data_IF_386423153850
#
_entry.id   IF_386423153850
#
_cell.length_a   1.000
_cell.length_b   1.000
_cell.length_c   1.000
_cell.angle_alpha   90.00
_cell.angle_beta   90.00
_cell.angle_gamma   90.00
#
_symmetry.space_group_name_H-M   'P 1'
#
loop_
_entity.id
_entity.type
_entity.pdbx_description
1 polymer ?
#
# COMPACT_ATOMS: atom_id res chain seq x y z
N UNK A 1 -12.45 10.70 5.51
CA UNK A 1 -11.10 10.96 6.27
C UNK A 1 -10.33 9.82 4.62
N UNK A 2 -9.40 10.46 3.54
CA UNK A 2 -8.86 9.55 2.93
C UNK A 2 -7.94 8.93 3.82
N UNK A 3 -7.71 7.20 3.74
CA UNK A 3 -7.18 6.62 4.16
C UNK A 3 -5.72 5.84 2.77
N UNK A 4 -4.77 5.37 3.39
CA UNK A 4 -4.14 4.44 2.53
C UNK A 4 -4.14 3.26 2.84
N UNK A 5 -4.79 1.75 2.71
CA UNK A 5 -4.65 0.85 3.17
C UNK A 5 -3.77 -0.01 2.56
N UNK A 6 -3.00 -1.22 3.49
CA UNK A 6 -2.38 -1.63 2.85
C UNK A 6 -2.83 -3.47 2.70
N UNK A 7 -2.57 -3.89 1.34
CA UNK A 7 -3.21 -5.42 1.20
C UNK A 7 -2.37 -6.29 0.75
N UNK A 8 -3.02 -7.86 0.57
CA UNK A 8 -2.25 -8.33 -0.20
C UNK A 8 -2.95 -8.72 -2.48
N UNK A 9 -2.08 -9.19 -2.73
CA UNK A 9 -2.54 -9.31 -3.79
C UNK A 9 -3.98 -9.88 -4.09
N UNK A 10 -3.70 -11.13 -3.32
CA UNK A 10 -4.51 -12.40 -2.69
C UNK A 10 -5.75 -11.91 -2.29
N UNK A 11 -6.02 -11.09 -1.32
CA UNK A 11 -6.78 -10.56 -0.56
C UNK A 11 -7.96 -9.56 -1.89
N UNK A 12 -7.65 -8.90 -2.73
CA UNK A 12 -7.96 -8.81 -3.97
C UNK A 12 -8.63 -9.11 -4.36
N UNK A 13 -8.03 -10.57 -4.81
CA UNK A 13 -9.13 -11.77 -5.66
C UNK A 13 -10.00 -12.45 -5.27
N UNK A 14 -9.47 -12.32 -3.59
CA UNK A 14 -10.93 -12.80 -2.85
C UNK A 14 -12.07 -12.20 -2.60
N UNK A 15 -11.50 -10.48 -2.86
CA UNK A 15 -12.68 -9.63 -2.72
C UNK A 15 -12.47 -9.00 -1.24
N UNK A 16 -11.82 -9.77 -0.06
CA UNK A 16 -12.57 -9.76 1.22
C UNK A 16 -10.78 -9.26 1.81
N UNK A 17 -11.01 -7.71 2.27
CA UNK A 17 -10.50 -7.08 3.05
C UNK A 17 -10.22 -7.22 5.04
N UNK A 18 -9.19 -7.72 5.15
CA UNK A 18 -9.29 -8.40 7.13
C UNK A 18 -8.55 -6.74 7.22
N UNK A 19 -9.41 -6.09 8.78
CA UNK A 19 -9.51 -5.01 9.41
C UNK A 19 -7.62 -4.76 9.85
N UNK A 20 -7.55 -3.70 9.08
CA UNK A 20 -6.22 -3.37 9.42
C UNK A 20 -5.93 -2.04 9.88
N UNK A 21 -5.08 -1.61 10.91
CA UNK A 21 -4.80 0.12 10.75
C UNK A 21 -3.87 0.11 9.41
N UNK A 22 -4.63 1.85 9.59
CA UNK A 22 -4.00 1.99 7.52
C UNK A 22 -3.24 4.02 8.17
N UNK A 23 -3.12 4.61 7.14
CA UNK A 23 -2.24 5.71 7.07
C UNK A 23 -3.39 6.59 6.63
N UNK A 24 -3.36 8.21 7.29
CA UNK A 24 -3.91 9.04 6.70
C UNK A 24 -3.12 10.26 7.00
N UNK A 25 -3.40 11.19 6.00
CA UNK A 25 -3.17 12.21 6.67
C UNK A 25 -3.58 13.12 8.23
N UNK A 26 -2.91 13.61 8.98
CA UNK A 26 -3.48 14.13 10.33
C UNK A 26 -4.80 14.87 10.16
N UNK A 27 -5.80 14.42 10.18
CA UNK A 27 -7.50 15.21 10.50
C UNK A 27 -7.29 16.81 10.67
N UNK A 28 -6.41 16.77 12.20
CA UNK A 28 -6.07 18.30 12.30
C UNK A 28 -5.06 19.48 12.45
N UNK A 29 -3.86 18.95 11.64
CA UNK A 29 -2.95 19.54 10.73
C UNK A 29 -3.32 20.30 9.62
N UNK A 30 -4.08 20.71 9.08
CA UNK A 30 -4.81 21.62 8.53
C UNK A 30 -4.40 22.25 6.96
N UNK A 31 -3.76 21.21 6.62
CA UNK A 31 -2.92 20.92 5.32
C UNK A 31 -3.37 21.11 3.99
N UNK A 32 -2.86 21.96 3.02
CA UNK A 32 -3.50 22.04 1.92
C UNK A 32 -2.83 22.22 0.69
N UNK A 33 -2.69 22.15 -0.37
CA UNK A 33 -1.97 21.91 -2.09
C UNK A 33 -1.36 21.28 -1.93
N UNK A 34 0.31 21.63 -2.22
CA UNK A 34 1.48 21.35 -2.11
C UNK A 34 1.94 20.63 -0.78
N UNK A 35 1.45 20.93 0.52
CA UNK A 35 2.00 19.95 1.87
C UNK A 35 1.18 19.22 2.22
N UNK A 36 -0.32 19.38 1.59
CA UNK A 36 -1.60 18.26 2.07
C UNK A 36 -0.86 16.64 1.04
N UNK A 37 -0.10 16.97 -0.09
CA UNK A 37 -0.20 15.99 -1.22
C UNK A 37 1.23 15.28 -1.08
N UNK A 38 2.18 16.11 0.05
CA UNK A 38 3.36 15.65 0.77
C UNK A 38 2.85 14.58 2.17
N UNK A 39 2.10 15.04 2.79
CA UNK A 39 1.66 14.39 3.58
C UNK A 39 1.10 12.83 2.96
N UNK A 40 0.30 13.35 1.77
CA UNK A 40 -0.20 11.94 1.25
C UNK A 40 0.31 11.26 0.47
N UNK A 41 1.82 11.56 0.51
CA UNK A 41 2.99 10.91 -0.09
C UNK A 41 3.05 9.71 0.83
N UNK A 42 3.84 10.80 2.43
CA UNK A 42 4.66 10.10 3.56
C UNK A 42 3.52 8.87 4.20
N UNK A 43 1.88 9.27 3.97
CA UNK A 43 0.71 8.16 4.39
C UNK A 43 0.79 6.85 3.56
N UNK A 44 1.10 7.04 2.15
CA UNK A 44 1.55 5.88 1.39
C UNK A 44 2.60 5.39 1.13
N UNK A 45 3.22 5.97 1.45
CA UNK A 45 5.26 5.44 1.94
C UNK A 45 5.16 4.41 2.90
N UNK A 46 4.18 4.65 4.25
CA UNK A 46 3.68 3.29 5.44
C UNK A 46 3.66 2.86 5.09
N UNK A 47 2.34 2.30 4.59
CA UNK A 47 1.23 1.83 3.74
C UNK A 47 2.08 0.74 3.08
N UNK A 48 2.78 1.68 2.20
CA UNK A 48 3.85 0.69 1.25
C UNK A 48 4.85 -0.21 2.05
N UNK A 49 5.28 0.12 3.37
CA UNK A 49 5.78 -0.32 4.01
C UNK A 49 5.23 -1.68 4.57
N UNK A 50 3.99 -1.78 5.52
CA UNK A 50 3.27 -2.03 5.67
C UNK A 50 3.33 -3.63 5.37
N UNK A 51 2.58 -3.52 3.70
CA UNK A 51 2.24 -4.07 3.13
C UNK A 51 3.50 -5.13 2.09
N UNK A 52 4.45 -4.34 2.42
CA UNK A 52 5.82 -5.47 2.37
C UNK A 52 5.79 -6.44 3.42
N UNK A 53 5.39 -5.85 4.43
CA UNK A 53 5.90 -6.47 5.74
C UNK A 53 4.57 -7.96 5.93
N UNK A 54 3.81 -7.42 5.36
CA UNK A 54 2.35 -8.34 5.20
C UNK A 54 2.82 -9.75 4.10
N UNK A 55 3.44 -9.12 2.38
CA UNK A 55 4.06 -9.98 1.71
C UNK A 55 5.08 -11.49 2.48
N UNK A 56 6.17 -10.84 3.25
CA UNK A 56 7.35 -11.47 3.87
C UNK A 56 6.33 -13.04 4.37
N UNK A 57 5.53 -12.60 5.01
CA UNK A 57 4.46 -13.42 5.61
C UNK A 57 3.68 -14.11 5.14
N UNK A 58 4.00 -14.34 3.71
CA UNK A 58 2.58 -14.78 2.67
C UNK A 58 3.37 -15.49 1.92
N UNK A 59 3.41 -16.94 1.95
CA UNK A 59 3.73 -18.11 1.28
C UNK A 59 3.59 -18.42 -0.23
N UNK A 60 2.42 -17.51 -0.41
CA UNK A 60 1.89 -17.50 -2.06
C UNK A 60 0.99 -16.28 -2.40
N UNK A 61 1.70 -15.70 -3.50
CA UNK A 61 1.41 -14.47 -3.88
C UNK A 61 1.77 -13.82 -5.01
N UNK A 62 1.31 -12.37 -5.59
CA UNK A 62 2.46 -11.69 -6.23
C UNK A 62 3.21 -10.68 -5.42
N UNK A 63 4.51 -10.55 -6.19
CA UNK A 63 5.40 -9.39 -5.38
C UNK A 63 5.34 -8.26 -6.07
N UNK A 64 4.16 -7.84 -5.27
CA UNK A 64 3.85 -5.80 -5.75
C UNK A 64 3.33 -5.68 -4.14
N UNK A 65 4.22 -4.62 -3.92
CA UNK A 65 3.19 -3.18 -2.92
C UNK A 65 2.15 -3.19 -3.17
N UNK A 66 0.63 -3.05 -2.54
CA UNK A 66 -0.48 -2.64 -2.79
C UNK A 66 -1.18 -2.35 -1.87
N UNK A 67 -1.41 -1.09 -2.04
CA UNK A 67 -1.95 0.10 -1.26
C UNK A 67 -3.54 0.57 -2.03
N UNK A 68 -4.75 0.34 -1.18
CA UNK A 68 -5.87 1.03 -1.53
C UNK A 68 -5.70 2.57 -1.08
N UNK A 69 -6.28 3.65 -1.71
CA UNK A 69 -6.60 4.66 -0.87
C UNK A 69 -7.99 4.58 -0.87
N UNK A 70 -8.56 4.79 0.29
CA UNK A 70 -10.45 4.71 0.45
C UNK A 70 -10.61 6.18 1.04
N UNK A 71 -11.93 6.59 1.10
CA UNK A 71 -12.60 7.48 1.74
C UNK A 71 -13.84 6.89 2.98
N UNK A 72 -12.65 7.09 4.24
CA UNK A 72 -13.79 6.43 5.45
C UNK A 72 -14.01 7.31 6.22
N UNK A 73 -15.25 7.49 6.96
CA UNK A 73 -15.62 8.27 7.86
C UNK A 73 -15.74 7.51 9.33
N UNK A 74 -15.42 9.00 10.92
CA UNK A 74 -15.63 8.13 11.52
C UNK A 74 -14.40 7.13 12.60
N UNK A 75 -13.41 7.05 11.68
CA UNK A 75 -12.04 6.17 12.26
C UNK A 75 -11.38 7.26 13.27
N UNK A 76 -11.31 6.04 14.46
CA UNK A 76 -9.85 7.04 15.66
C UNK A 76 -8.80 7.21 14.55
N UNK A 77 -7.78 7.63 15.25
CA UNK A 77 -6.60 7.58 14.88
C UNK A 77 -5.66 8.26 15.77
N UNK A 78 -4.16 8.06 15.77
CA UNK A 78 -3.19 8.40 16.63
C UNK A 78 -2.61 8.65 15.87
N UNK A 79 -1.08 9.75 16.20
CA UNK A 79 -0.33 10.16 15.59
C UNK A 79 0.71 9.20 15.24
N UNK A 80 1.76 9.50 14.25
CA UNK A 80 2.49 7.95 14.05
C UNK A 80 4.06 8.85 13.35
N UNK A 81 3.84 9.52 12.21
CA UNK A 81 5.17 10.39 12.07
C UNK A 81 4.63 11.94 11.86
N UNK A 82 5.09 12.50 12.07
CA UNK A 82 4.85 14.42 11.34
C UNK A 82 3.08 14.68 11.62
N UNK A 83 2.97 14.75 10.09
CA UNK A 83 1.86 15.25 9.42
C UNK A 83 0.95 13.78 9.14
N UNK A 84 1.79 12.62 9.39
CA UNK A 84 0.63 11.84 8.92
C UNK A 84 0.32 10.81 10.82
N UNK A 85 -1.49 10.26 10.91
CA UNK A 85 -1.81 9.02 11.52
C UNK A 85 -1.88 7.61 11.31
N UNK A 86 -1.65 6.77 12.23
CA UNK A 86 -2.50 6.25 11.90
C UNK A 86 -3.97 5.42 12.49
N UNK A 87 -4.66 4.99 11.71
CA UNK A 87 -6.33 4.57 11.96
C UNK A 87 -6.63 3.60 13.01
N UNK A 88 -7.24 3.75 13.42
CA UNK A 88 -8.17 1.97 14.22
C UNK A 88 -7.71 0.98 12.97
N UNK A 89 -8.08 0.33 13.36
CA UNK A 89 -8.76 -1.18 12.12
C UNK A 89 -9.53 -1.02 11.53
N UNK A 90 -9.49 -1.12 10.31
CA UNK A 90 -10.47 -0.61 9.12
C UNK A 90 -10.35 -1.73 7.89
N UNK A 91 -11.57 -2.03 6.97
CA UNK A 91 -11.40 -2.67 6.03
C UNK A 91 -11.89 -1.89 4.91
N UNK A 92 -11.44 -1.44 3.81
CA UNK A 92 -12.48 -0.55 2.77
C UNK A 92 -13.06 -1.22 1.84
N UNK A 93 -14.50 -0.90 1.53
CA UNK A 93 -15.54 -1.43 0.88
C UNK A 93 -15.51 -1.00 -0.67
N UNK A 94 -16.44 -1.32 -1.66
CA UNK A 94 -15.99 -0.98 -2.97
C UNK A 94 -16.75 0.20 -3.41
N UNK A 95 -17.31 0.77 -1.85
CA UNK A 95 -18.03 2.29 -2.56
C UNK A 95 -17.26 3.48 -1.84
N UNK A 96 -15.94 2.79 -1.06
CA UNK A 96 -15.30 3.54 -0.21
C UNK A 96 -14.14 4.06 -1.07
N UNK A 97 -13.77 2.87 -2.00
CA UNK A 97 -12.57 2.57 -2.77
C UNK A 97 -12.30 3.90 -3.35
N UNK A 98 -11.27 4.78 -3.27
CA UNK A 98 -10.92 5.70 -4.54
C UNK A 98 -9.92 5.41 -5.58
N UNK A 99 -9.11 4.94 -5.44
CA UNK A 99 -7.59 3.89 -5.98
C UNK A 99 -7.21 2.97 -5.69
N UNK A 100 -6.46 2.21 -6.66
CA UNK A 100 -5.37 1.18 -6.21
C UNK A 100 -3.88 1.67 -6.31
N UNK A 101 -3.16 1.48 -6.01
CA UNK A 101 -1.51 1.96 -6.13
C UNK A 101 -1.00 0.45 -5.84
N UNK A 102 -0.22 -0.06 -6.98
CA UNK A 102 0.41 -1.05 -7.11
C UNK A 102 2.26 -0.87 -7.55
N UNK A 103 2.76 -2.31 -7.69
CA UNK A 103 4.03 -1.75 -8.03
C UNK A 103 3.83 -2.09 -9.31
N UNK A 104 4.71 -1.86 -10.75
CA UNK A 104 4.50 -2.49 -12.13
C UNK A 104 5.29 -3.77 -12.47
N UNK A 105 4.77 -4.31 -13.08
CA UNK A 105 5.61 -5.80 -13.47
C UNK A 105 7.17 -5.79 -12.98
N UNK A 106 7.82 -4.98 -13.46
CA UNK A 106 9.47 -4.87 -13.82
C UNK A 106 9.93 -4.74 -12.24
N UNK A 107 8.74 -4.03 -11.27
CA UNK A 107 9.11 -3.95 -10.17
C UNK A 107 9.69 -5.20 -9.44
N UNK A 108 8.72 -6.41 -9.89
CA UNK A 108 8.37 -7.70 -9.26
C UNK A 108 10.25 -8.02 -8.53
N UNK A 109 11.04 -7.72 -9.27
CA UNK A 109 12.34 -8.71 -8.78
C UNK A 109 13.07 -7.37 -7.28
N UNK A 110 12.75 -6.25 -7.66
CA UNK A 110 13.06 -5.25 -6.51
C UNK A 110 12.14 -5.74 -5.31
N UNK A 111 10.77 -5.79 -5.49
CA UNK A 111 10.22 -6.48 -4.45
C UNK A 111 10.60 -7.90 -3.49
N UNK A 112 11.23 -8.80 -4.71
CA UNK A 112 11.61 -10.26 -4.24
C UNK A 112 12.77 -9.67 -3.14
N UNK A 113 14.11 -8.84 -3.96
CA UNK A 113 14.90 -8.71 -3.04
C UNK A 113 15.02 -8.51 -1.49
N UNK A 114 13.59 -7.29 -1.13
CA UNK A 114 13.24 -6.98 -0.23
C UNK A 114 12.90 -7.95 0.80
N UNK A 115 11.98 -8.90 0.18
CA UNK A 115 11.41 -9.75 0.95
C UNK A 115 12.37 -11.41 1.24
N UNK A 116 13.79 -11.00 0.26
CA UNK A 116 14.67 -12.15 0.50
C UNK A 116 15.96 -11.49 1.49
N UNK A 117 15.93 -10.21 2.02
CA UNK A 117 16.47 -9.16 3.09
C UNK A 117 16.55 -10.64 4.28
N UNK A 118 17.68 -11.16 4.96
CA UNK A 118 17.97 -11.44 6.18
C UNK A 118 18.56 -10.58 6.99
N UNK A 119 18.94 -9.72 6.27
CA UNK A 119 19.92 -8.68 7.45
C UNK A 119 19.21 -7.03 7.35
N UNK A 120 19.54 -6.51 8.51
CA UNK A 120 18.90 -4.78 8.41
C UNK A 120 19.24 -4.22 6.94
N UNK A 121 21.03 -4.60 6.83
CA UNK A 121 21.73 -3.04 5.47
C UNK A 121 21.84 -3.76 4.20
N UNK A 122 21.24 -5.31 4.46
CA UNK A 122 20.71 -6.26 2.96
C UNK A 122 19.08 -5.89 2.54
N UNK A 123 18.29 -4.90 4.09
CA UNK A 123 17.04 -4.92 3.77
C UNK A 123 16.71 -3.52 3.36
N UNK A 124 18.04 -2.28 4.20
CA UNK A 124 18.00 -0.81 3.63
C UNK A 124 17.91 -1.00 2.56
N UNK A 125 19.46 -1.83 1.73
CA UNK A 125 19.78 -1.48 0.67
C UNK A 125 19.09 -1.52 -0.64
N UNK A 126 18.02 -2.96 -0.29
CA UNK A 126 17.01 -2.96 -1.07
C UNK A 126 15.64 -2.39 -0.95
N UNK A 127 15.41 -1.99 0.01
CA UNK A 127 14.01 -1.18 0.03
C UNK A 127 14.68 0.25 -0.15
N UNK A 128 15.56 1.35 -0.53
CA UNK A 128 16.13 1.92 -1.08
C UNK A 128 15.88 1.92 -2.78
N UNK A 129 16.18 0.82 -2.72
CA UNK A 129 16.82 0.39 -4.32
C UNK A 129 14.91 -0.12 -5.23
N UNK A 130 14.14 -0.66 -4.30
CA UNK A 130 12.56 -0.50 -4.23
C UNK A 130 12.06 1.06 -4.40
N UNK A 131 12.18 2.07 -3.69
CA UNK A 131 11.66 3.21 -3.29
C UNK A 131 12.13 3.83 -4.99
N UNK A 132 13.04 3.74 -5.93
CA UNK A 132 12.93 4.11 -7.08
C UNK A 132 12.25 4.10 -8.13
N UNK A 133 11.84 2.70 -7.55
CA UNK A 133 10.23 1.94 -8.54
C UNK A 133 8.91 2.81 -8.18
N UNK A 134 8.24 2.93 -9.21
CA UNK A 134 6.97 4.44 -8.82
C UNK A 134 5.78 3.69 -8.94
N UNK A 135 5.07 3.71 -7.68
CA UNK A 135 3.49 3.05 -7.77
C UNK A 135 2.68 3.25 -8.64
N UNK A 136 1.95 2.41 -9.52
CA UNK A 136 0.86 2.81 -10.75
C UNK A 136 -0.19 3.36 -9.75
N UNK A 137 -0.96 4.35 -10.23
CA UNK A 137 -2.25 4.34 -10.18
C UNK A 137 -3.40 3.75 -11.17
N UNK A 138 -4.26 3.38 -10.22
CA UNK A 138 -5.19 2.18 -10.91
C UNK A 138 -7.11 2.91 -10.46
N UNK A 139 -7.80 3.44 -11.12
CA UNK A 139 -9.15 3.43 -10.72
C UNK A 139 -9.63 2.79 -10.07
N UNK A 140 -10.96 2.50 -9.72
CA UNK A 140 -11.85 1.89 -8.95
C UNK A 140 -12.32 0.69 -9.99
N UNK A 141 -12.56 1.26 -10.69
CA UNK A 141 -13.32 0.32 -12.28
C UNK A 141 -12.28 -0.87 -12.79
N UNK A 142 -10.85 -0.23 -12.52
CA UNK A 142 -9.70 -1.41 -13.51
C UNK A 142 -9.75 -2.19 -12.48
N UNK A 143 -10.36 -2.56 -11.55
CA UNK A 143 -10.11 -3.90 -10.62
C UNK A 143 -9.85 -5.26 -11.53
N UNK A 144 -10.42 -5.40 -12.59
CA UNK A 144 -10.15 -6.77 -13.24
C UNK A 144 -9.24 -6.70 -14.05
N UNK A 145 -8.82 -5.68 -14.30
CA UNK A 145 -7.53 -5.37 -14.96
C UNK A 145 -6.49 -5.63 -13.89
N UNK A 146 -6.17 -4.90 -12.75
CA UNK A 146 -5.49 -5.25 -11.74
C UNK A 146 -5.01 -6.48 -11.31
N UNK A 147 -5.97 -7.19 -11.22
CA UNK A 147 -6.12 -8.19 -10.92
C UNK A 147 -5.17 -9.47 -12.00
N UNK A 148 -4.94 -8.98 -13.41
CA UNK A 148 -4.89 -9.78 -14.47
C UNK A 148 -2.84 -9.50 -14.50
N UNK A 149 -2.80 -7.62 -14.16
CA UNK A 149 -1.55 -7.79 -13.82
C UNK A 149 -1.11 -8.21 -12.82
N UNK A 150 -1.63 -8.66 -11.34
CA UNK A 150 -0.71 -9.50 -10.14
C UNK A 150 -0.67 -10.50 -10.42
N UNK A 151 -1.66 -11.12 -11.34
CA UNK A 151 -1.55 -12.85 -11.68
C UNK A 151 -0.73 -13.13 -12.77
N UNK A 152 0.02 -11.76 -14.02
CA UNK A 152 1.16 -11.78 -14.51
C UNK A 152 2.55 -11.67 -13.99
N UNK A 153 2.29 -11.06 -12.37
CA UNK A 153 3.66 -10.95 -12.07
C UNK A 153 4.29 -12.54 -11.23
N UNK A 154 3.20 -13.19 -11.19
CA UNK A 154 3.30 -14.78 -10.80
C UNK A 154 3.53 -15.58 -11.82
N UNK A 155 3.37 -15.42 -13.01
CA UNK A 155 3.92 -16.24 -14.06
C UNK A 155 5.52 -16.12 -14.57
N UNK A 156 6.01 -14.74 -14.04
CA UNK A 156 7.33 -14.74 -14.70
C UNK A 156 8.39 -14.76 -13.46
N UNK A 157 7.63 -15.33 -12.18
CA UNK A 157 8.54 -15.79 -10.97
C UNK A 157 9.53 -17.25 -11.49
#
# INVERSE_FOLDING_TARGET
MRIYYPFLGSELAQGNFPPRNAYCVRPDAGLHGEDLEVAEDDARTLAALDSLAFLRDEESGSFSRCIIAADIEGLSWEECDGDVAQTSPCAPDSDSIAAYFIDPPDAAPAVRKVLRAQTQDDADEAVAQLWEESLEWYAPEERELLLRVLESMNERA
#
